data_IF_308737684531
#
_entry.id   IF_308737684531
#
_cell.length_a   1.000
_cell.length_b   1.000
_cell.length_c   1.000
_cell.angle_alpha   90.00
_cell.angle_beta   90.00
_cell.angle_gamma   90.00
#
_symmetry.space_group_name_H-M   'P 1'
#
loop_
_entity.id
_entity.type
_entity.pdbx_description
1 polymer ?
#
# COMPACT_ATOMS: atom_id res chain seq x y z
N UNK A 1 9.52 37.94 -15.96
CA UNK A 1 10.20 37.27 -14.80
C UNK A 1 9.40 36.59 -13.97
N UNK A 2 9.57 35.17 -14.17
CA UNK A 2 8.67 34.32 -13.21
C UNK A 2 8.32 34.01 -11.82
N UNK A 3 7.38 34.13 -11.39
CA UNK A 3 7.45 34.22 -9.85
C UNK A 3 8.40 32.70 -9.36
N UNK A 4 9.61 32.91 -8.59
CA UNK A 4 10.46 31.93 -7.70
C UNK A 4 9.19 30.95 -7.40
N UNK A 5 9.12 29.92 -7.63
CA UNK A 5 8.43 28.67 -7.38
C UNK A 5 8.97 28.40 -6.34
N UNK A 6 8.44 28.84 -5.02
CA UNK A 6 9.08 28.47 -3.37
C UNK A 6 8.51 27.28 -3.09
N UNK A 7 9.98 26.14 -2.76
CA UNK A 7 9.40 25.08 -2.92
C UNK A 7 8.90 24.78 -1.46
N UNK A 8 7.70 23.36 -1.87
CA UNK A 8 6.78 23.98 -1.15
C UNK A 8 6.96 22.44 0.74
N UNK A 9 8.43 21.72 0.26
CA UNK A 9 8.74 21.27 1.43
C UNK A 9 9.60 20.38 0.86
N UNK A 10 10.41 19.57 1.36
CA UNK A 10 11.20 18.89 1.28
C UNK A 10 10.79 16.82 1.40
N UNK A 11 11.14 16.28 0.38
CA UNK A 11 11.14 14.74 1.05
C UNK A 11 11.91 14.32 1.82
N UNK A 12 10.62 13.71 3.32
CA UNK A 12 11.61 13.56 4.53
C UNK A 12 11.59 11.75 4.39
N UNK A 13 10.79 10.83 3.28
CA UNK A 13 11.17 9.32 2.99
C UNK A 13 10.34 9.33 1.27
N UNK A 14 10.84 8.61 1.22
CA UNK A 14 10.47 7.49 -0.12
C UNK A 14 10.21 5.52 -0.38
N UNK A 15 8.83 5.35 -0.26
CA UNK A 15 8.67 4.01 0.06
C UNK A 15 7.77 3.44 -1.19
N UNK A 16 7.81 2.17 -1.53
CA UNK A 16 7.80 1.43 -2.42
C UNK A 16 6.81 0.27 -1.63
N UNK A 17 5.22 -0.31 -1.97
CA UNK A 17 4.71 -1.45 -1.42
C UNK A 17 4.36 -2.49 -3.02
N UNK A 18 5.68 -3.17 -3.07
CA UNK A 18 5.55 -4.21 -3.80
C UNK A 18 4.32 -5.13 -3.77
N UNK A 19 3.52 -5.48 -2.97
CA UNK A 19 2.30 -6.43 -2.93
C UNK A 19 1.38 -5.53 -2.04
N UNK A 20 0.04 -5.18 -2.73
CA UNK A 20 -1.14 -4.78 -2.06
C UNK A 20 -1.45 -5.05 -0.97
N UNK A 21 -1.26 -4.25 0.07
CA UNK A 21 -2.26 -4.48 1.34
C UNK A 21 -1.16 -5.06 2.64
N UNK A 22 0.21 -4.96 1.89
CA UNK A 22 1.24 -5.37 2.79
C UNK A 22 2.16 -4.10 3.12
N UNK A 23 2.94 -4.49 4.11
CA UNK A 23 4.27 -3.40 4.11
C UNK A 23 4.80 -2.89 3.25
N UNK A 24 6.22 -2.19 3.39
CA UNK A 24 6.53 -1.88 2.01
C UNK A 24 8.21 -1.46 2.66
N UNK A 25 9.05 -1.64 1.74
CA UNK A 25 10.58 -1.23 1.79
C UNK A 25 10.37 0.71 1.35
N UNK A 26 11.58 1.05 2.64
CA UNK A 26 12.02 2.75 2.31
C UNK A 26 12.56 2.67 1.41
N UNK A 27 13.01 3.76 0.25
CA UNK A 27 14.41 4.22 -0.50
C UNK A 27 14.51 5.21 -0.58
N UNK A 28 15.98 5.00 -1.11
CA UNK A 28 16.81 6.38 -1.38
C UNK A 28 16.09 6.87 -2.78
N UNK A 29 15.64 6.08 -3.42
CA UNK A 29 15.61 6.92 -4.82
C UNK A 29 14.30 5.67 -5.74
N UNK A 30 13.51 6.39 -6.58
CA UNK A 30 12.64 5.10 -7.27
C UNK A 30 12.65 6.35 -8.98
N UNK A 31 12.44 5.50 -9.77
CA UNK A 31 11.95 5.82 -11.15
C UNK A 31 10.51 6.29 -11.24
N UNK A 32 10.18 7.32 -11.65
CA UNK A 32 8.69 7.73 -11.46
C UNK A 32 8.07 7.21 -13.13
N UNK A 33 7.05 6.73 -13.37
CA UNK A 33 6.28 6.51 -14.21
C UNK A 33 4.90 7.27 -14.50
N UNK A 34 4.54 7.06 -15.26
CA UNK A 34 2.81 7.02 -15.56
C UNK A 34 1.54 6.48 -14.88
N UNK A 35 1.97 5.56 -14.30
CA UNK A 35 1.81 4.32 -13.60
C UNK A 35 2.24 4.20 -11.99
N UNK A 36 3.26 5.50 -12.02
CA UNK A 36 3.87 5.34 -10.32
C UNK A 36 4.98 4.76 -10.57
N UNK A 37 5.49 4.59 -8.90
CA UNK A 37 6.85 4.23 -8.59
C UNK A 37 7.33 3.02 -9.43
N UNK A 38 8.13 2.48 -10.49
CA UNK A 38 8.23 1.45 -10.38
C UNK A 38 8.72 0.15 -9.39
N UNK A 39 8.19 -0.71 -9.73
CA UNK A 39 7.22 -1.84 -8.76
C UNK A 39 6.67 -1.85 -7.86
N UNK A 40 6.12 -0.59 -7.86
CA UNK A 40 4.99 -0.28 -6.86
C UNK A 40 3.60 -0.98 -7.19
N UNK A 41 3.09 -2.10 -6.22
CA UNK A 41 1.81 -2.44 -5.87
C UNK A 41 1.83 -3.28 -7.43
N UNK A 42 2.80 -3.70 -8.37
CA UNK A 42 2.80 -4.52 -8.41
C UNK A 42 2.65 -5.72 -8.49
N UNK A 43 2.80 -6.40 -7.63
CA UNK A 43 1.67 -7.33 -7.09
C UNK A 43 0.83 -7.72 -5.66
N UNK A 44 -0.03 -8.68 -5.92
CA UNK A 44 -1.19 -8.69 -4.93
C UNK A 44 -1.55 -10.52 -4.68
N UNK A 45 -2.47 -10.29 -3.36
CA UNK A 45 -2.45 -11.91 -3.12
C UNK A 45 -4.56 -12.21 -3.51
N UNK A 46 -4.64 -12.76 -4.46
CA UNK A 46 -5.60 -13.62 -4.87
C UNK A 46 -6.73 -14.65 -3.84
N UNK A 47 -7.56 -14.38 -3.65
CA UNK A 47 -8.41 -15.46 -2.26
C UNK A 47 -8.77 -16.41 -3.79
N UNK A 48 -9.08 -17.84 -3.95
CA UNK A 48 -8.97 -18.48 -4.65
C UNK A 48 -10.58 -18.89 -4.54
N UNK A 49 -11.18 -18.80 -3.44
CA UNK A 49 -12.42 -19.31 -2.92
C UNK A 49 -13.52 -18.17 -3.53
N UNK A 50 -12.89 -16.84 -3.49
CA UNK A 50 -14.10 -15.89 -4.42
C UNK A 50 -13.45 -15.53 -5.60
N UNK A 51 -12.56 -15.78 -6.02
CA UNK A 51 -11.50 -15.14 -6.87
C UNK A 51 -11.48 -14.04 -6.67
N UNK A 52 -11.49 -13.04 -5.70
CA UNK A 52 -11.14 -11.88 -5.75
C UNK A 52 -9.91 -11.21 -5.17
N UNK A 53 -9.28 -10.34 -5.59
CA UNK A 53 -8.37 -9.54 -4.67
C UNK A 53 -8.28 -9.49 -3.80
N UNK A 54 -7.30 -10.13 -2.28
CA UNK A 54 -7.06 -9.60 -1.12
C UNK A 54 -6.98 -8.02 -1.07
N UNK A 55 -7.68 -8.15 0.01
CA UNK A 55 -7.78 -6.28 0.63
C UNK A 55 -7.43 -6.06 1.86
N UNK A 56 -6.68 -5.36 2.61
CA UNK A 56 -7.34 -4.78 3.86
C UNK A 56 -7.84 -3.99 3.83
N UNK A 57 -8.94 -3.28 3.20
CA UNK A 57 -10.50 -2.89 3.39
C UNK A 57 -11.44 -3.89 3.78
N UNK A 58 -11.06 -5.14 4.07
CA UNK A 58 -11.85 -5.94 4.28
C UNK A 58 -10.92 -6.59 5.89
N UNK A 59 -10.85 -5.56 6.80
CA UNK A 59 -10.08 -6.49 7.70
C UNK A 59 -10.56 -7.47 8.99
N UNK A 60 -12.00 -7.78 8.25
CA UNK A 60 -12.46 -9.08 9.13
C UNK A 60 -11.81 -10.21 8.38
N UNK A 61 -11.81 -10.51 7.13
CA UNK A 61 -10.50 -11.25 6.56
C UNK A 61 -9.44 -11.10 6.60
N UNK A 62 -8.98 -9.61 6.75
CA UNK A 62 -7.80 -9.99 6.12
C UNK A 62 -6.59 -8.80 6.52
N UNK A 63 -7.08 -8.18 8.07
CA UNK A 63 -6.58 -7.62 9.40
C UNK A 63 -4.88 -7.86 9.12
N UNK A 64 -4.44 -9.16 9.26
CA UNK A 64 -3.26 -9.42 9.21
C UNK A 64 -2.21 -9.70 8.14
N UNK A 65 -3.13 -8.72 7.02
CA UNK A 65 -2.04 -8.33 5.77
C UNK A 65 -0.90 -7.21 6.41
N UNK A 66 -1.28 -6.55 7.24
CA UNK A 66 -0.21 -5.40 7.88
C UNK A 66 0.58 -6.05 8.94
N UNK A 67 0.95 -7.50 8.67
CA UNK A 67 1.87 -8.20 9.30
C UNK A 67 3.10 -8.18 8.47
N UNK A 68 2.73 -8.71 7.40
CA UNK A 68 3.84 -8.96 6.48
C UNK A 68 4.15 -7.55 5.55
N UNK A 69 5.80 -7.42 5.40
CA UNK A 69 6.39 -7.11 5.20
C UNK A 69 6.99 -7.58 3.47
N UNK A 70 6.87 -6.69 2.51
CA UNK A 70 7.23 -6.89 1.09
C UNK A 70 8.18 -5.89 0.08
N UNK A 71 9.45 -6.95 -0.17
CA UNK A 71 10.66 -5.80 -0.41
C UNK A 71 11.15 -6.82 -2.05
N UNK A 72 11.55 -5.77 -2.85
CA UNK A 72 12.13 -6.52 -3.83
C UNK A 72 13.59 -6.87 -3.73
N UNK A 73 14.33 -8.19 -3.91
CA UNK A 73 15.46 -8.82 -3.71
C UNK A 73 16.73 -8.07 -4.53
N UNK A 74 16.20 -6.95 -5.38
CA UNK A 74 16.87 -6.29 -6.37
C UNK A 74 16.10 -4.91 -6.50
N UNK A 75 16.38 -3.62 -6.66
CA UNK A 75 15.79 -2.37 -6.78
C UNK A 75 15.08 -2.92 -8.43
N UNK A 76 13.67 -2.99 -8.94
CA UNK A 76 13.32 -2.97 -10.10
C UNK A 76 13.96 -1.18 -10.27
N UNK A 77 13.41 -1.59 -11.83
CA UNK A 77 14.27 -0.23 -12.88
C UNK A 77 13.40 -0.57 -14.28
N UNK A 78 13.25 0.58 -14.53
CA UNK A 78 12.13 1.04 -15.90
C UNK A 78 12.94 0.05 -17.26
N UNK A 79 11.91 -0.40 -17.58
CA UNK A 79 11.93 -1.43 -19.34
C UNK A 79 13.06 -2.93 -18.37
N UNK A 80 13.28 -3.09 -17.27
CA UNK A 80 13.63 -4.75 -16.90
C UNK A 80 12.54 -5.63 -16.57
N UNK A 81 12.61 -6.50 -16.57
CA UNK A 81 11.76 -7.57 -15.72
C UNK A 81 11.85 -7.40 -14.38
N UNK A 82 10.07 -7.72 -13.82
CA UNK A 82 10.44 -7.11 -12.35
C UNK A 82 11.33 -8.39 -11.27
N UNK A 83 12.37 -8.04 -10.88
CA UNK A 83 12.88 -8.85 -9.83
C UNK A 83 12.24 -9.79 -8.63
N UNK A 84 12.25 -10.61 -8.31
CA UNK A 84 11.59 -11.50 -7.62
C UNK A 84 11.06 -10.54 -6.26
N UNK A 85 10.03 -10.79 -5.70
CA UNK A 85 9.96 -10.30 -4.14
C UNK A 85 10.55 -11.09 -2.93
N UNK A 86 10.73 -10.23 -1.93
CA UNK A 86 10.75 -11.08 -0.60
C UNK A 86 9.68 -10.57 0.28
N UNK A 87 8.77 -11.50 0.92
CA UNK A 87 7.75 -11.13 1.79
C UNK A 87 8.47 -11.89 3.42
N UNK A 88 8.49 -10.88 3.72
CA UNK A 88 9.05 -11.25 5.74
C UNK A 88 7.40 -11.50 6.45
N UNK A 89 7.42 -12.66 6.46
CA UNK A 89 6.48 -12.93 7.47
C UNK A 89 6.22 -12.48 8.61
N UNK A 90 4.66 -12.48 9.73
CA UNK A 90 4.88 -12.40 10.92
C UNK A 90 5.94 -12.91 12.07
N UNK A 91 6.15 -14.16 12.12
CA UNK A 91 7.25 -15.04 12.16
C UNK A 91 8.93 -14.92 11.84
N UNK A 92 8.91 -14.03 10.86
CA UNK A 92 10.17 -13.65 10.13
C UNK A 92 10.59 -14.87 8.91
N UNK A 93 9.67 -15.84 8.91
CA UNK A 93 9.98 -16.49 7.73
C UNK A 93 9.83 -15.98 6.16
N UNK A 94 10.45 -16.31 5.14
CA UNK A 94 10.80 -15.38 4.57
C UNK A 94 10.54 -16.42 3.29
N UNK A 95 9.19 -15.99 2.46
CA UNK A 95 8.90 -16.45 1.48
C UNK A 95 9.45 -15.32 -0.20
N UNK A 96 9.84 -16.16 -1.13
CA UNK A 96 10.25 -15.00 -2.53
C UNK A 96 9.60 -15.68 -3.35
N UNK A 97 8.94 -14.59 -3.77
CA UNK A 97 7.77 -14.75 -5.30
C UNK A 97 8.28 -15.78 -6.53
N UNK A 98 9.83 -16.18 -6.55
CA UNK A 98 10.26 -16.77 -7.76
C UNK A 98 10.18 -18.51 -6.97
N UNK A 99 9.77 -18.89 -6.13
CA UNK A 99 9.55 -20.16 -5.10
C UNK A 99 8.31 -20.64 -5.18
N UNK A 100 8.38 -21.84 -5.64
CA UNK A 100 6.83 -22.95 -5.88
C UNK A 100 5.93 -22.98 -4.30
N UNK A 101 6.73 -22.27 -3.10
CA UNK A 101 6.37 -22.97 -1.57
C UNK A 101 5.88 -21.13 -1.62
N UNK A 102 5.70 -19.74 -1.96
CA UNK A 102 4.95 -18.42 -1.51
C UNK A 102 3.64 -18.58 -1.34
N UNK A 103 3.26 -19.38 -1.70
CA UNK A 103 2.11 -19.28 -1.45
C UNK A 103 1.09 -20.17 -0.68
N UNK A 104 1.99 -21.50 -0.11
CA UNK A 104 1.93 -22.23 1.04
C UNK A 104 2.34 -21.46 2.36
N UNK A 105 3.50 -20.84 2.12
CA UNK A 105 4.22 -20.13 3.21
C UNK A 105 2.92 -18.68 3.57
N UNK A 106 2.57 -18.21 2.82
CA UNK A 106 1.74 -16.83 2.93
C UNK A 106 0.25 -17.28 3.81
N UNK A 107 -0.21 -18.35 2.69
CA UNK A 107 -1.38 -19.12 3.37
C UNK A 107 -1.55 -19.48 4.24
N UNK A 108 -0.36 -20.07 5.00
CA UNK A 108 -0.20 -20.35 6.36
C UNK A 108 -0.41 -19.41 7.79
N UNK A 109 0.62 -18.57 7.13
CA UNK A 109 0.71 -17.58 8.03
C UNK A 109 -0.96 -16.84 8.07
N UNK A 110 -1.68 -16.64 6.80
CA UNK A 110 -2.76 -15.71 6.64
C UNK A 110 -3.97 -16.60 7.19
N UNK A 111 -3.68 -17.78 7.74
CA UNK A 111 -4.58 -18.62 7.91
C UNK A 111 -6.07 -19.21 6.86
N UNK A 112 -5.70 -18.80 6.02
CA UNK A 112 -6.39 -18.99 4.68
C UNK A 112 -5.65 -18.78 3.44
N UNK A 113 -6.34 -19.85 2.80
CA UNK A 113 -5.66 -20.19 0.84
C UNK A 113 -5.78 -18.73 0.34
N UNK A 114 -4.68 -18.38 -0.25
CA UNK A 114 -4.11 -17.34 -1.34
C UNK A 114 -3.30 -17.38 -2.09
N UNK A 115 -3.02 -17.23 -3.34
CA UNK A 115 -2.11 -17.25 -4.63
C UNK A 115 -1.33 -15.59 -4.29
N UNK A 116 -0.04 -15.80 -5.02
CA UNK A 116 0.69 -14.20 -5.06
C UNK A 116 0.11 -13.86 -7.28
N UNK A 117 -0.01 -12.75 -7.14
CA UNK A 117 -0.28 -12.61 -8.67
C UNK A 117 0.77 -11.35 -8.56
N UNK A 118 1.42 -11.36 -10.37
CA UNK A 118 2.36 -10.60 -10.22
C UNK A 118 1.36 -9.63 -11.81
N UNK A 119 0.16 -9.78 -12.31
CA UNK A 119 -0.48 -9.58 -13.60
C UNK A 119 -2.12 -9.13 -12.76
N UNK A 120 -2.32 -8.04 -12.80
CA UNK A 120 -3.72 -7.75 -12.28
C UNK A 120 -4.40 -8.12 -13.39
N UNK A 121 -5.91 -8.60 -13.29
CA UNK A 121 -6.70 -8.50 -14.06
C UNK A 121 -7.30 -7.60 -14.90
N UNK A 122 -8.05 -7.72 -15.67
CA UNK A 122 -8.81 -6.60 -16.98
C UNK A 122 -9.99 -5.68 -16.07
N UNK A 123 -10.81 -6.63 -15.01
CA UNK A 123 -11.44 -6.15 -13.94
C UNK A 123 -11.42 -6.60 -12.79
N UNK A 124 -10.15 -6.36 -12.03
CA UNK A 124 -9.91 -7.18 -10.65
C UNK A 124 -11.20 -6.21 -9.76
N UNK A 125 -11.51 -6.93 -9.03
CA UNK A 125 -12.36 -6.95 -7.77
C UNK A 125 -11.82 -7.38 -6.62
N UNK A 126 -12.57 -6.48 -5.09
CA UNK A 126 -12.03 -7.02 -4.05
C UNK A 126 -13.05 -6.90 -3.29
N UNK A 127 -13.02 -7.25 -2.04
CA UNK A 127 -14.09 -7.15 -0.49
C UNK A 127 -14.04 -5.95 0.21
N UNK A 128 -14.69 -4.83 0.88
CA UNK A 128 -14.77 -3.48 1.14
C UNK A 128 -15.50 -3.78 2.57
N UNK A 129 -15.47 -3.91 3.71
CA UNK A 129 -16.29 -3.24 5.17
C UNK A 129 -16.29 -2.05 5.39
N UNK A 130 -17.88 -1.74 5.41
CA UNK A 130 -17.77 -0.65 5.86
C UNK A 130 -18.50 -0.32 7.35
N UNK A 131 -17.32 0.03 7.93
CA UNK A 131 -17.60 0.40 9.63
C UNK A 131 -19.01 1.06 9.71
N UNK A 132 -19.42 0.58 11.07
CA UNK A 132 -20.33 1.26 11.90
C UNK A 132 -20.26 2.97 12.06
N UNK A 133 -19.88 3.93 11.35
CA UNK A 133 -19.65 5.45 11.22
C UNK A 133 -21.41 6.04 10.48
N UNK A 134 -22.00 7.02 10.97
CA UNK A 134 -22.52 7.68 11.06
C UNK A 134 -22.22 8.72 9.56
N UNK A 135 -23.19 8.60 8.36
CA UNK A 135 -23.05 9.25 7.21
C UNK A 135 -22.18 8.72 6.24
N UNK A 136 -21.60 7.36 6.89
CA UNK A 136 -21.44 6.31 5.55
C UNK A 136 -22.67 5.29 4.91
N UNK A 137 -22.29 4.82 3.71
CA UNK A 137 -23.31 4.24 3.39
C UNK A 137 -23.03 2.47 3.53
N UNK A 138 -23.69 2.23 3.73
CA UNK A 138 -23.35 0.42 3.83
C UNK A 138 -23.30 -0.17 4.89
N UNK A 139 -23.11 0.91 6.65
CA UNK A 139 -23.07 0.34 7.62
C UNK A 139 -22.89 -0.99 8.31
N UNK A 140 -22.04 -1.49 8.56
CA UNK A 140 -21.96 -2.68 8.88
C UNK A 140 -21.96 -3.95 7.95
N UNK A 141 -21.51 -3.76 7.21
CA UNK A 141 -21.96 -4.02 5.64
C UNK A 141 -20.35 -4.23 4.99
N UNK A 142 -20.12 -5.68 3.82
CA UNK A 142 -18.81 -6.40 3.24
C UNK A 142 -20.17 -5.90 1.95
N UNK A 143 -19.21 -4.91 1.02
CA UNK A 143 -19.66 -4.95 -0.16
C UNK A 143 -18.50 -5.33 -1.06
N UNK A 144 -18.37 -5.76 -2.13
CA UNK A 144 -17.81 -6.00 -3.69
C UNK A 144 -17.42 -4.40 -4.59
N UNK A 145 -16.24 -4.27 -4.30
CA UNK A 145 -15.79 -3.13 -5.15
C UNK A 145 -14.71 -3.25 -6.49
N UNK A 146 -15.24 -2.46 -7.06
CA UNK A 146 -13.63 -3.02 -8.75
C UNK A 146 -12.94 -1.56 -8.26
N UNK A 147 -12.05 -2.07 -9.21
CA UNK A 147 -10.63 -1.21 -9.31
C UNK A 147 -10.39 -1.23 -10.80
N UNK A 148 -9.55 0.25 -11.00
CA UNK A 148 -9.18 0.38 -12.07
C UNK A 148 -8.80 -0.85 -13.08
N UNK A 149 -8.50 -0.89 -14.29
CA UNK A 149 -8.05 -1.97 -15.26
C UNK A 149 -6.62 -1.98 -15.21
N UNK A 150 -6.53 -3.55 -15.10
CA UNK A 150 -5.18 -3.90 -15.37
C UNK A 150 -4.08 -3.56 -14.40
N UNK A 151 -4.45 -3.17 -12.64
CA UNK A 151 -3.61 -2.79 -11.68
C UNK A 151 -4.32 -2.93 -10.56
N UNK A 152 -3.13 -3.16 -9.35
CA UNK A 152 -3.59 -3.07 -8.35
C UNK A 152 -3.85 -1.82 -7.10
N UNK A 153 -3.72 -0.70 -7.42
CA UNK A 153 -3.96 0.43 -7.33
C UNK A 153 -5.60 0.81 -6.62
N UNK A 154 -6.16 1.04 -6.11
CA UNK A 154 -7.23 1.39 -5.32
C UNK A 154 -8.05 2.79 -6.31
N UNK A 155 -7.26 4.02 -6.42
CA UNK A 155 -7.78 4.87 -7.36
C UNK A 155 -6.59 5.72 -7.95
N UNK A 156 -5.56 6.27 -6.87
CA UNK A 156 -4.28 6.98 -7.58
C UNK A 156 -2.88 6.32 -7.52
N UNK A 157 -2.36 6.50 -8.47
CA UNK A 157 -0.66 5.55 -8.46
C UNK A 157 0.42 6.07 -7.34
N UNK A 158 0.03 6.93 -6.89
CA UNK A 158 0.85 7.94 -5.56
C UNK A 158 0.09 8.53 -4.39
N UNK A 159 0.44 7.95 -3.49
CA UNK A 159 0.22 8.63 -2.55
C UNK A 159 1.07 9.71 -1.79
N UNK A 160 0.74 10.78 -1.48
CA UNK A 160 1.38 11.88 -0.68
C UNK A 160 0.89 11.72 1.03
N UNK A 161 1.64 12.00 1.80
CA UNK A 161 1.66 12.41 2.99
C UNK A 161 2.52 13.42 3.68
N UNK A 162 2.25 14.70 4.04
CA UNK A 162 2.94 15.72 5.04
C UNK A 162 3.09 15.18 6.54
N UNK A 163 4.02 15.40 7.23
CA UNK A 163 4.50 15.73 8.34
C UNK A 163 3.33 16.34 9.37
N UNK A 164 3.17 17.38 8.86
CA UNK A 164 2.08 18.14 9.82
C UNK A 164 0.48 17.55 9.82
N UNK A 165 0.45 16.91 8.45
CA UNK A 165 -1.35 15.71 9.20
C UNK A 165 -0.61 14.60 9.73
N UNK A 166 0.37 14.05 10.41
CA UNK A 166 0.68 13.20 11.09
C UNK A 166 0.78 14.02 12.38
N UNK A 167 1.36 14.94 12.95
CA UNK A 167 1.39 15.65 14.14
C UNK A 167 0.19 16.33 14.27
N UNK A 168 -0.74 16.84 13.16
CA UNK A 168 -1.93 17.10 13.59
C UNK A 168 -3.05 15.85 13.89
N UNK A 169 -2.93 15.02 13.34
CA UNK A 169 -3.64 14.02 13.55
C UNK A 169 -3.11 13.38 15.25
N UNK A 170 -2.29 13.23 15.69
CA UNK A 170 -1.81 13.20 16.77
C UNK A 170 -2.18 14.02 18.09
N UNK A 171 -2.08 15.49 17.51
CA UNK A 171 -3.07 15.98 18.42
C UNK A 171 -4.30 15.86 18.52
N UNK A 172 -4.81 15.65 17.46
CA UNK A 172 -6.56 15.25 17.94
C UNK A 172 -6.58 13.73 18.59
N UNK A 173 -5.83 12.92 18.79
CA UNK A 173 -6.04 12.07 19.12
C UNK A 173 -4.77 11.29 19.88
N UNK A 174 -4.22 12.07 20.86
CA UNK A 174 -3.07 11.48 21.63
C UNK A 174 -2.78 10.35 22.02
N UNK A 175 -3.74 9.24 22.16
CA UNK A 175 -3.70 8.03 22.79
C UNK A 175 -3.21 7.21 21.52
N UNK A 176 -3.28 7.57 20.31
CA UNK A 176 -3.34 6.90 18.91
C UNK A 176 -1.98 6.81 18.50
N UNK A 177 -1.50 6.13 17.49
CA UNK A 177 -0.27 5.68 16.85
C UNK A 177 -0.42 6.18 15.64
N UNK A 178 0.51 7.66 14.87
CA UNK A 178 0.06 7.60 14.11
C UNK A 178 1.52 7.75 13.18
N UNK A 179 1.88 6.19 12.71
CA UNK A 179 3.02 5.97 12.01
C UNK A 179 2.58 6.44 10.41
N UNK A 180 3.93 7.00 9.53
CA UNK A 180 3.28 7.08 8.27
C UNK A 180 3.05 5.84 7.45
N UNK A 181 3.90 4.46 8.09
CA UNK A 181 4.00 3.69 7.43
C UNK A 181 2.38 2.57 7.32
N UNK A 182 1.68 2.89 8.14
CA UNK A 182 0.38 2.37 8.26
C UNK A 182 -0.92 2.88 7.04
N UNK A 183 -0.54 4.21 6.91
CA UNK A 183 -1.07 4.68 6.12
C UNK A 183 -0.72 4.57 4.51
N UNK A 184 0.73 3.89 4.41
CA UNK A 184 1.36 3.49 3.51
C UNK A 184 1.44 4.40 2.24
N UNK A 185 1.37 6.10 2.55
CA UNK A 185 2.04 6.61 1.37
C UNK A 185 3.28 6.60 0.70
N UNK A 186 3.98 7.24 -0.65
CA UNK A 186 4.66 6.83 -1.72
C UNK A 186 5.89 7.51 -1.06
N UNK A 187 5.15 8.99 -0.69
CA UNK A 187 5.71 10.27 0.11
C UNK A 187 5.71 10.48 1.38
N UNK A 188 6.45 10.79 1.51
CA UNK A 188 6.40 11.54 3.44
C UNK A 188 6.97 12.65 2.80
N UNK A 189 6.11 14.12 2.88
CA UNK A 189 6.79 15.09 2.91
C UNK A 189 7.03 15.70 3.99
N UNK A 190 8.04 16.92 3.84
CA UNK A 190 8.00 17.77 5.79
C UNK A 190 8.33 19.26 4.83
N UNK A 191 7.00 19.91 4.98
CA UNK A 191 6.49 21.39 4.38
C UNK A 191 7.83 22.22 4.87
N UNK A 192 7.71 23.08 4.07
CA UNK A 192 8.72 24.37 4.76
C UNK A 192 8.27 24.85 6.18
N UNK A 193 8.96 25.76 6.83
CA UNK A 193 8.06 25.77 8.22
C UNK A 193 7.29 26.82 8.11
N UNK A 194 6.56 27.02 9.16
CA UNK A 194 5.09 28.24 9.44
C UNK A 194 3.78 27.53 8.91
N UNK A 195 3.64 26.33 8.54
CA UNK A 195 2.57 25.80 7.71
C UNK A 195 2.13 25.02 8.69
N UNK A 196 0.81 24.98 9.59
CA UNK A 196 -0.13 24.39 10.07
C UNK A 196 -0.69 23.91 9.62
N UNK A 197 -1.99 22.56 9.69
CA UNK A 197 -3.50 22.23 9.45
C UNK A 197 -2.99 21.04 8.27
N UNK A 198 -4.09 20.61 7.47
CA UNK A 198 -3.97 19.75 6.72
C UNK A 198 -3.81 20.37 5.29
N UNK A 199 -2.74 20.24 4.88
CA UNK A 199 -1.68 20.92 3.65
C UNK A 199 -2.37 20.05 2.22
N UNK A 200 -3.02 18.86 2.73
CA UNK A 200 -3.43 18.00 1.11
C UNK A 200 -5.08 18.42 0.80
N UNK A 201 -5.56 19.62 1.58
CA UNK A 201 -7.06 19.60 1.26
C UNK A 201 -6.95 20.90 0.71
#
# INVERSE_FOLDING_TARGET
MNSSEQAAGRVASLWRYPVKSMLGEELDASDLTERGFVGDRSYALLDPSTGMVVSAKNPRKWARMFEFRAEYVTSPRTGQPLPPVRITCPDRAIATSDRDDVDSLVSKHLDRSVHLMVSAPEAPRYEEYWPDIEGLAHREKVTDETMPSRTFFDAAVLHLLTTTTLDRLQQFYPGGRFDARRFRPNLVVEPIQGIDGFLED
#
